data_IF_491637453811
#
_entry.id   IF_491637453811
#
_cell.length_a   1.000
_cell.length_b   1.000
_cell.length_c   1.000
_cell.angle_alpha   90.00
_cell.angle_beta   90.00
_cell.angle_gamma   90.00
#
_symmetry.space_group_name_H-M   'P 1'
#
loop_
_entity.id
_entity.type
_entity.pdbx_description
1 polymer ?
#
# COMPACT_ATOMS: atom_id res chain seq x y z
N UNK A 1 65.37 -26.13 32.75
CA UNK A 1 64.00 -25.31 32.58
C UNK A 1 63.63 -24.48 33.87
N UNK A 2 63.45 -22.99 34.54
CA UNK A 2 63.11 -23.38 35.31
C UNK A 2 61.39 -23.37 35.57
N UNK A 3 61.21 -24.43 37.00
CA UNK A 3 59.89 -24.75 36.98
C UNK A 3 58.56 -23.90 37.16
N UNK A 4 59.48 -22.69 37.87
CA UNK A 4 58.68 -21.45 37.76
C UNK A 4 58.15 -20.88 36.64
N UNK A 5 58.57 -20.98 35.40
CA UNK A 5 58.15 -20.33 33.96
C UNK A 5 56.83 -21.04 33.70
N UNK A 6 57.15 -22.48 33.92
CA UNK A 6 55.79 -22.97 33.07
C UNK A 6 54.70 -22.65 34.04
N UNK A 7 55.10 -22.72 35.25
CA UNK A 7 53.74 -22.72 36.18
C UNK A 7 52.76 -21.63 36.05
N UNK A 8 53.92 -20.36 35.58
CA UNK A 8 53.19 -19.07 35.11
C UNK A 8 52.22 -18.46 33.96
N UNK A 9 53.05 -19.70 32.54
CA UNK A 9 52.95 -19.98 31.44
C UNK A 9 51.54 -20.78 31.73
N UNK A 10 51.21 -21.59 32.67
CA UNK A 10 50.19 -22.31 32.79
C UNK A 10 48.96 -21.62 33.20
N UNK A 11 49.26 -21.05 34.28
CA UNK A 11 48.00 -19.90 34.64
C UNK A 11 47.80 -19.35 33.85
N UNK A 12 48.71 -18.59 33.25
CA UNK A 12 48.13 -17.35 31.98
C UNK A 12 47.72 -18.00 31.06
N UNK A 13 47.85 -19.17 30.48
CA UNK A 13 46.97 -19.54 29.61
C UNK A 13 45.30 -20.01 29.66
N UNK A 14 45.49 -20.45 30.76
CA UNK A 14 44.27 -21.01 31.78
C UNK A 14 43.08 -19.56 31.94
N UNK A 15 43.70 -18.32 32.31
CA UNK A 15 43.62 -17.15 32.59
C UNK A 15 42.57 -16.98 30.88
N UNK A 16 43.15 -16.79 30.06
CA UNK A 16 42.72 -16.77 28.64
C UNK A 16 41.88 -17.65 28.14
N UNK A 17 41.95 -18.27 28.91
CA UNK A 17 41.11 -19.66 27.93
C UNK A 17 39.54 -18.78 28.76
N UNK A 18 39.85 -19.05 30.22
CA UNK A 18 38.22 -18.77 30.92
C UNK A 18 37.94 -17.44 30.52
N UNK A 19 38.81 -16.08 30.28
CA UNK A 19 38.20 -15.15 29.64
C UNK A 19 37.72 -15.34 28.34
N UNK A 20 38.14 -16.20 27.57
CA UNK A 20 37.60 -16.38 26.12
C UNK A 20 36.52 -17.38 26.37
N UNK A 21 36.39 -18.16 26.98
CA UNK A 21 34.69 -18.97 27.51
C UNK A 21 33.60 -17.74 27.60
N UNK A 22 34.19 -16.74 28.85
CA UNK A 22 33.19 -15.59 29.11
C UNK A 22 32.41 -14.66 27.98
N UNK A 23 33.16 -14.28 26.89
CA UNK A 23 33.64 -13.42 26.12
C UNK A 23 32.25 -13.96 24.95
N UNK A 24 33.20 -15.30 24.65
CA UNK A 24 31.99 -16.27 23.88
C UNK A 24 30.37 -16.42 23.85
N UNK A 25 30.75 -16.65 25.44
CA UNK A 25 29.05 -16.66 25.74
C UNK A 25 28.21 -15.38 25.65
N UNK A 26 29.00 -14.46 26.11
CA UNK A 26 28.41 -13.12 26.23
C UNK A 26 27.84 -13.04 24.29
N UNK A 27 28.94 -13.23 23.74
CA UNK A 27 28.41 -12.75 22.14
C UNK A 27 27.69 -13.52 21.88
N UNK A 28 27.51 -14.94 21.75
CA UNK A 28 26.73 -15.84 21.89
C UNK A 28 24.79 -15.59 22.43
N UNK A 29 24.58 -15.26 23.74
CA UNK A 29 23.99 -14.96 24.09
C UNK A 29 22.83 -13.34 23.71
N UNK A 30 23.89 -12.70 23.16
CA UNK A 30 23.55 -11.34 22.34
C UNK A 30 23.29 -11.73 20.91
N UNK A 31 23.48 -12.19 20.33
CA UNK A 31 23.43 -12.93 19.18
C UNK A 31 21.89 -13.54 18.74
N UNK A 32 21.64 -14.52 20.15
CA UNK A 32 20.27 -15.26 20.12
C UNK A 32 19.24 -14.40 20.79
N UNK A 33 19.34 -13.21 21.22
CA UNK A 33 18.83 -12.10 21.70
C UNK A 33 18.07 -10.95 20.44
N UNK A 34 19.26 -10.49 19.15
CA UNK A 34 19.05 -10.30 18.27
C UNK A 34 18.27 -11.21 17.27
N UNK A 35 18.50 -12.71 16.88
CA UNK A 35 17.92 -13.48 16.20
C UNK A 35 16.32 -13.35 16.46
N UNK A 36 16.04 -13.54 18.10
CA UNK A 36 14.58 -13.24 18.77
C UNK A 36 14.02 -12.35 18.20
N UNK A 37 14.67 -11.26 18.44
CA UNK A 37 13.71 -10.04 18.18
C UNK A 37 13.58 -9.69 16.51
N UNK A 38 14.68 -10.35 15.96
CA UNK A 38 14.42 -10.25 13.94
C UNK A 38 13.30 -11.53 13.88
N UNK A 39 13.34 -12.75 14.55
CA UNK A 39 11.62 -13.29 13.87
C UNK A 39 10.34 -12.88 14.74
N UNK A 40 10.57 -12.17 15.86
CA UNK A 40 9.65 -11.77 16.36
C UNK A 40 9.03 -9.98 15.11
N UNK A 41 9.78 -9.49 14.49
CA UNK A 41 9.90 -8.15 13.97
C UNK A 41 9.08 -8.79 12.60
N UNK A 42 9.36 -10.08 11.80
CA UNK A 42 9.44 -10.96 10.42
C UNK A 42 8.13 -11.04 10.62
N UNK A 43 7.54 -11.63 11.92
CA UNK A 43 6.51 -12.58 12.26
C UNK A 43 5.26 -11.23 11.76
N UNK A 44 5.87 -9.95 12.94
CA UNK A 44 4.96 -8.85 12.54
C UNK A 44 4.86 -8.54 11.20
N UNK A 45 5.29 -8.04 10.54
CA UNK A 45 5.76 -7.62 9.03
C UNK A 45 4.78 -8.56 8.19
N UNK A 46 5.00 -9.92 8.18
CA UNK A 46 4.42 -11.18 7.81
C UNK A 46 2.69 -10.43 7.79
N UNK A 47 1.96 -10.24 9.45
CA UNK A 47 0.62 -10.16 10.06
C UNK A 47 0.52 -8.78 9.22
N UNK A 48 1.30 -7.49 8.94
CA UNK A 48 0.62 -6.43 8.48
C UNK A 48 1.05 -6.53 6.97
N UNK A 49 1.59 -7.48 6.56
CA UNK A 49 1.63 -7.70 4.74
C UNK A 49 0.16 -8.13 4.69
N UNK A 50 -0.10 -9.44 5.11
CA UNK A 50 -1.21 -9.86 4.90
C UNK A 50 -2.48 -9.09 5.34
N UNK A 51 -2.56 -8.19 6.62
CA UNK A 51 -3.70 -7.03 6.34
C UNK A 51 -3.92 -6.70 5.54
N UNK A 52 -2.94 -5.95 4.91
CA UNK A 52 -2.86 -4.79 3.44
C UNK A 52 -3.00 -5.66 2.21
N UNK A 53 -2.76 -6.85 2.23
CA UNK A 53 -3.30 -7.28 1.21
C UNK A 53 -4.68 -7.55 1.19
N UNK A 54 -4.87 -8.06 2.10
CA UNK A 54 -6.80 -8.26 2.50
C UNK A 54 -7.83 -6.57 2.17
N UNK A 55 -7.04 -5.53 2.64
CA UNK A 55 -7.60 -4.29 2.78
C UNK A 55 -7.86 -4.20 0.69
N UNK A 56 -6.29 -4.15 0.20
CA UNK A 56 -6.13 -3.97 -0.96
C UNK A 56 -6.97 -4.82 -2.07
N UNK A 57 -7.56 -6.26 -1.36
CA UNK A 57 -8.09 -6.94 -2.51
C UNK A 57 -9.62 -6.48 -2.47
N UNK A 58 -10.03 -5.95 -1.22
CA UNK A 58 -11.64 -5.37 -0.81
C UNK A 58 -11.56 -4.38 -1.99
N UNK A 59 -10.57 -3.29 -1.90
CA UNK A 59 -10.92 -2.06 -2.56
C UNK A 59 -10.48 -2.33 -4.49
N UNK A 60 -9.86 -3.34 -4.25
CA UNK A 60 -9.58 -3.62 -5.46
C UNK A 60 -10.96 -4.83 -6.41
N UNK A 61 -11.59 -5.56 -5.87
CA UNK A 61 -12.69 -6.02 -5.92
C UNK A 61 -14.00 -4.58 -6.45
N UNK A 62 -14.03 -3.79 -6.57
CA UNK A 62 -14.73 -2.71 -6.99
C UNK A 62 -14.46 -1.54 -7.90
N UNK A 63 -13.34 -1.86 -8.72
CA UNK A 63 -12.92 -1.41 -9.50
C UNK A 63 -13.10 -1.82 -10.92
N UNK A 64 -13.01 -1.31 -11.39
CA UNK A 64 -13.06 -1.80 -12.99
C UNK A 64 -11.51 -1.90 -13.50
N UNK A 65 -10.80 -1.72 -13.17
CA UNK A 65 -9.46 -1.99 -13.89
C UNK A 65 -8.67 -3.46 -13.82
N UNK A 66 -9.94 -4.04 -12.13
CA UNK A 66 -9.68 -5.23 -11.95
C UNK A 66 -10.46 -6.05 -12.15
N UNK A 67 -11.70 -5.77 -12.86
CA UNK A 67 -12.71 -6.25 -13.13
C UNK A 67 -12.99 -7.19 -14.11
N UNK A 68 -12.17 -7.87 -14.77
CA UNK A 68 -12.14 -8.59 -15.87
C UNK A 68 -13.71 -8.64 -16.67
N UNK A 69 -14.29 -9.56 -15.72
CA UNK A 69 -16.10 -9.14 -16.24
C UNK A 69 -16.53 -7.74 -16.70
N UNK A 70 -16.33 -6.93 -16.15
CA UNK A 70 -16.69 -5.48 -16.90
C UNK A 70 -15.66 -4.58 -17.84
N UNK A 71 -13.90 -5.51 -17.80
CA UNK A 71 -13.33 -4.91 -18.57
C UNK A 71 -13.60 -5.85 -19.79
N UNK A 72 -14.53 -7.06 -20.25
CA UNK A 72 -14.37 -7.88 -21.50
C UNK A 72 -15.90 -6.74 -22.15
N UNK A 73 -16.42 -6.00 -21.61
CA UNK A 73 -17.55 -5.10 -21.97
C UNK A 73 -17.20 -4.18 -23.10
N UNK A 74 -15.70 -3.75 -23.08
CA UNK A 74 -15.10 -2.56 -23.74
C UNK A 74 -14.33 -3.45 -24.67
N UNK A 75 -13.89 -4.49 -25.06
CA UNK A 75 -13.22 -5.64 -25.74
C UNK A 75 -13.59 -5.17 -27.42
N UNK A 76 -14.91 -5.10 -27.75
CA UNK A 76 -15.02 -5.03 -28.75
C UNK A 76 -14.99 -3.44 -29.14
N UNK A 77 -14.80 -2.51 -28.73
CA UNK A 77 -14.47 -1.25 -28.70
C UNK A 77 -12.97 -0.84 -29.14
N UNK A 78 -12.25 -1.74 -29.06
CA UNK A 78 -10.31 -1.70 -29.00
C UNK A 78 -10.30 -0.85 -27.94
N UNK A 79 -10.72 -0.33 -27.01
CA UNK A 79 -10.09 0.81 -26.08
C UNK A 79 -8.72 0.39 -25.30
N UNK A 80 -7.92 0.61 -25.35
CA UNK A 80 -6.87 0.11 -24.38
C UNK A 80 -6.99 0.04 -22.63
N UNK A 81 -6.92 0.95 -22.85
CA UNK A 81 -7.46 2.10 -21.17
C UNK A 81 -8.80 2.62 -20.56
N UNK A 82 -9.63 2.15 -20.44
CA UNK A 82 -11.10 2.30 -20.77
C UNK A 82 -11.32 2.87 -19.03
N UNK A 83 -10.82 2.44 -18.02
CA UNK A 83 -10.65 3.55 -17.10
C UNK A 83 -10.35 4.78 -17.27
N UNK A 84 -9.22 5.03 -17.78
CA UNK A 84 -8.51 6.31 -17.82
C UNK A 84 -9.40 7.07 -19.01
N UNK A 85 -9.92 6.56 -20.19
CA UNK A 85 -10.86 7.08 -21.09
C UNK A 85 -12.11 8.01 -20.09
N UNK A 86 -12.97 7.17 -19.52
CA UNK A 86 -13.85 7.37 -18.59
C UNK A 86 -13.56 8.67 -18.03
N UNK A 87 -12.42 8.46 -16.81
CA UNK A 87 -11.58 9.41 -16.05
C UNK A 87 -11.53 11.00 -16.45
N UNK A 88 -10.59 11.15 -18.27
CA UNK A 88 -10.98 11.94 -18.56
C UNK A 88 -11.72 12.70 -18.88
N UNK A 89 -12.61 11.93 -20.15
CA UNK A 89 -14.24 12.37 -20.18
C UNK A 89 -14.97 13.03 -19.43
N UNK A 90 -14.97 12.57 -17.95
CA UNK A 90 -15.78 13.11 -16.91
C UNK A 90 -15.23 14.54 -16.29
N UNK A 91 -13.85 14.60 -16.21
CA UNK A 91 -13.45 15.81 -16.28
C UNK A 91 -13.50 17.04 -16.97
N UNK A 92 -13.45 16.41 -18.84
CA UNK A 92 -13.66 17.53 -19.62
C UNK A 92 -14.43 17.80 -19.35
N UNK A 93 -15.98 17.07 -19.17
CA UNK A 93 -17.25 17.30 -18.81
C UNK A 93 -17.59 18.45 -18.21
N UNK A 94 -16.81 17.91 -16.70
CA UNK A 94 -17.10 19.08 -15.84
C UNK A 94 -16.54 20.22 -15.79
N UNK A 95 -15.55 20.51 -16.67
CA UNK A 95 -14.85 21.84 -16.85
C UNK A 95 -15.99 22.50 -17.67
N UNK A 96 -16.78 21.91 -18.62
CA UNK A 96 -17.93 22.81 -19.82
C UNK A 96 -18.68 23.36 -18.69
N UNK A 97 -19.05 24.96 -18.36
CA UNK A 97 -20.20 25.10 -17.78
C UNK A 97 -21.78 24.59 -17.82
N UNK A 98 -22.35 24.48 -19.44
CA UNK A 98 -23.59 24.45 -19.81
C UNK A 98 -23.98 22.77 -19.73
N UNK A 99 -23.00 21.64 -19.17
CA UNK A 99 -23.32 20.31 -18.72
C UNK A 99 -22.79 20.39 -17.39
N UNK A 100 -24.11 20.75 -16.06
CA UNK A 100 -23.85 20.06 -15.28
C UNK A 100 -24.48 18.75 -14.67
N UNK A 101 -23.08 18.40 -14.57
CA UNK A 101 -23.05 17.38 -14.15
C UNK A 101 -23.40 16.71 -12.18
N UNK A 102 -23.02 17.69 -11.63
CA UNK A 102 -22.86 18.10 -10.10
C UNK A 102 -24.43 18.50 -10.04
N UNK A 103 -25.46 17.84 -9.36
CA UNK A 103 -27.06 18.13 -9.33
C UNK A 103 -26.65 19.39 -8.62
N UNK A 104 -25.73 19.84 -7.33
CA UNK A 104 -26.38 20.92 -6.65
C UNK A 104 -25.80 22.48 -7.08
N UNK A 105 -26.82 22.79 -7.05
CA UNK A 105 -27.06 24.41 -7.11
C UNK A 105 -26.72 25.32 -6.32
N UNK A 106 -26.03 25.90 -5.69
CA UNK A 106 -25.61 26.64 -4.72
C UNK A 106 -25.36 28.24 -5.66
N UNK A 107 -26.42 29.36 -5.34
CA UNK A 107 -26.25 30.78 -5.98
C UNK A 107 -24.51 31.01 -5.62
N UNK A 108 -23.89 31.04 -7.00
CA UNK A 108 -22.67 31.21 -7.32
C UNK A 108 -21.35 30.79 -6.25
N UNK A 109 -21.46 29.33 -6.41
CA UNK A 109 -20.58 28.25 -6.38
C UNK A 109 -20.19 27.22 -7.27
N UNK A 110 -19.06 26.96 -7.72
CA UNK A 110 -18.55 26.35 -8.79
C UNK A 110 -18.35 25.23 -8.19
N UNK A 111 -18.77 23.93 -8.44
CA UNK A 111 -18.10 22.26 -7.49
C UNK A 111 -17.37 21.57 -9.07
N UNK A 112 -16.58 21.24 -8.83
CA UNK A 112 -15.16 20.64 -9.35
C UNK A 112 -15.24 19.58 -8.97
N UNK A 113 -15.10 18.36 -9.86
CA UNK A 113 -14.73 16.87 -9.74
C UNK A 113 -12.65 16.89 -9.22
N UNK A 114 -12.83 16.00 -8.32
CA UNK A 114 -11.38 16.23 -7.68
C UNK A 114 -11.05 14.80 -7.47
N UNK A 115 -11.68 13.88 -7.62
CA UNK A 115 -11.28 12.24 -7.78
C UNK A 115 -12.96 11.68 -8.51
N UNK A 116 -12.40 10.62 -9.44
CA UNK A 116 -13.23 9.51 -9.77
C UNK A 116 -12.55 7.89 -9.34
N UNK A 117 -13.77 7.66 -9.19
CA UNK A 117 -13.69 6.01 -9.05
C UNK A 117 -14.81 5.12 -9.69
N UNK A 118 -14.08 4.11 -11.22
CA UNK A 118 -14.91 4.11 -12.24
C UNK A 118 -15.13 2.34 -11.40
N UNK A 119 -15.95 2.23 -11.45
CA UNK A 119 -16.31 0.83 -10.18
C UNK A 119 -16.74 -0.75 -11.28
N UNK A 120 -17.27 -0.35 -12.13
CA UNK A 120 -17.39 -1.06 -13.28
C UNK A 120 -17.69 -0.58 -14.88
N UNK A 121 -18.30 -1.07 -15.75
CA UNK A 121 -18.83 -0.81 -16.93
C UNK A 121 -19.87 -0.01 -17.50
N UNK A 122 -20.33 0.41 -15.75
CA UNK A 122 -21.80 1.08 -16.06
C UNK A 122 -21.57 2.48 -14.79
N UNK A 123 -21.50 1.72 -13.85
CA UNK A 123 -20.84 2.87 -12.93
C UNK A 123 -20.12 3.63 -12.30
N UNK A 124 -19.59 4.62 -12.17
CA UNK A 124 -18.54 5.34 -11.26
C UNK A 124 -18.96 6.03 -9.69
N UNK A 125 -18.09 6.31 -9.17
CA UNK A 125 -18.36 7.22 -7.94
C UNK A 125 -17.41 8.55 -8.06
N UNK A 126 -17.89 9.72 -8.08
CA UNK A 126 -16.48 11.14 -7.81
C UNK A 126 -16.94 11.86 -7.00
N UNK A 127 -15.88 12.48 -6.23
CA UNK A 127 -15.98 13.28 -5.52
C UNK A 127 -15.75 15.02 -5.94
N UNK A 128 -16.35 15.49 -5.30
CA UNK A 128 -16.40 17.21 -5.96
C UNK A 128 -16.27 17.67 -4.55
N UNK A 129 -15.67 18.74 -4.88
CA UNK A 129 -15.94 20.04 -3.78
C UNK A 129 -15.87 21.46 -4.62
N UNK A 130 -16.26 22.53 -3.96
CA UNK A 130 -15.65 23.48 -4.15
C UNK A 130 -14.71 24.29 -3.08
N UNK A 131 -13.78 24.00 -2.72
CA UNK A 131 -12.42 24.42 -1.59
C UNK A 131 -13.34 24.54 0.14
N UNK A 132 -14.46 24.68 0.33
CA UNK A 132 -15.02 24.58 1.65
C UNK A 132 -15.83 23.61 1.88
N UNK A 133 -17.15 23.34 0.72
CA UNK A 133 -17.91 21.84 0.47
C UNK A 133 -17.13 20.78 -0.05
N UNK A 134 -17.59 19.68 0.60
CA UNK A 134 -17.15 17.98 -0.30
C UNK A 134 -18.40 17.52 0.02
N UNK A 135 -18.28 16.76 -1.50
CA UNK A 135 -19.72 15.50 -1.62
C UNK A 135 -18.99 14.71 -2.13
N UNK A 136 -20.46 13.73 -2.74
CA UNK A 136 -19.46 13.09 -3.66
C UNK A 136 -21.22 12.51 -4.29
N UNK A 137 -20.91 11.53 -5.39
CA UNK A 137 -21.87 11.26 -6.44
C UNK A 137 -21.57 10.28 -6.91
N UNK A 138 -22.61 9.86 -6.68
CA UNK A 138 -22.84 8.17 -7.70
C UNK A 138 -23.31 8.62 -9.34
N UNK A 139 -22.97 8.14 -10.59
CA UNK A 139 -23.10 8.12 -11.69
C UNK A 139 -22.92 7.09 -12.60
N UNK A 140 -24.08 7.06 -13.35
CA UNK A 140 -24.09 6.18 -14.22
C UNK A 140 -23.77 6.63 -15.53
N UNK A 141 -22.87 5.94 -16.72
CA UNK A 141 -22.32 6.54 -17.61
C UNK A 141 -22.92 5.13 -18.65
N UNK A 142 -23.03 5.84 -19.80
CA UNK A 142 -23.21 4.22 -21.42
C UNK A 142 -21.84 4.75 -22.26
N UNK A 143 -21.10 4.06 -22.66
CA UNK A 143 -20.43 3.59 -23.71
C UNK A 143 -21.10 3.40 -24.95
N UNK A 144 -20.87 4.39 -25.74
CA UNK A 144 -21.51 4.43 -27.16
C UNK A 144 -20.23 4.01 -28.45
N UNK A 145 -21.12 2.98 -29.07
CA UNK A 145 -20.54 1.63 -29.41
C UNK A 145 -19.95 2.35 -30.61
#
# INVERSE_FOLDING_TARGET
MNNKIVIYLFVFTALVLIFQLVNSKKILDDQKDRLIKLKENNSNYEKIILKLQTELDEVINFSLKNNEYALSYFNDIKIENPTTLIEDQLYEKNLIKQKKIIPYIEKNRTFLINKIKVLNHKWLIASFSDGTVFGEIFLSFKTDK
#
